data_IF_567247408353
#
_entry.id   IF_567247408353
#
_cell.length_a   1.000
_cell.length_b   1.000
_cell.length_c   1.000
_cell.angle_alpha   90.00
_cell.angle_beta   90.00
_cell.angle_gamma   90.00
#
_symmetry.space_group_name_H-M   'P 1'
#
loop_
_entity.id
_entity.type
_entity.pdbx_description
1 polymer ?
#
# COMPACT_ATOMS: atom_id res chain seq x y z
N UNK A 1 -31.87 11.36 0.16
CA UNK A 1 -31.17 10.92 -0.94
C UNK A 1 -29.07 11.24 -1.01
N UNK A 2 -28.56 11.95 0.41
CA UNK A 2 -27.38 12.28 -0.08
C UNK A 2 -26.21 11.54 0.99
N UNK A 3 -27.02 10.77 1.76
CA UNK A 3 -26.13 9.63 2.99
C UNK A 3 -25.19 8.66 2.02
N UNK A 4 -26.30 7.95 1.40
CA UNK A 4 -25.60 6.65 0.48
C UNK A 4 -24.32 7.06 -0.83
N UNK A 5 -24.41 8.60 -1.31
CA UNK A 5 -23.05 8.93 -2.11
C UNK A 5 -21.95 9.21 -1.12
N UNK A 6 -22.46 9.70 0.05
CA UNK A 6 -21.39 10.07 0.84
C UNK A 6 -20.33 9.02 1.10
N UNK A 7 -20.44 7.66 1.44
CA UNK A 7 -20.14 6.51 2.28
C UNK A 7 -18.85 5.80 1.19
N UNK A 8 -19.24 5.66 -0.03
CA UNK A 8 -17.75 5.82 -1.26
C UNK A 8 -17.26 6.44 -0.91
N UNK A 9 -17.67 7.73 -1.35
CA UNK A 9 -16.62 8.92 -1.60
C UNK A 9 -15.44 9.03 0.22
N UNK A 10 -15.78 9.14 0.82
CA UNK A 10 -15.69 9.05 2.49
C UNK A 10 -14.37 8.09 2.48
N UNK A 11 -14.80 6.57 1.64
CA UNK A 11 -13.91 5.40 1.62
C UNK A 11 -12.42 5.93 1.04
N UNK A 12 -13.30 6.40 -0.38
CA UNK A 12 -12.37 6.42 -1.82
C UNK A 12 -11.19 7.84 -1.18
N UNK A 13 -11.31 8.84 -0.22
CA UNK A 13 -10.56 9.68 0.44
C UNK A 13 -9.57 8.79 1.50
N UNK A 14 -10.62 8.47 1.92
CA UNK A 14 -9.49 7.58 3.33
C UNK A 14 -8.49 6.92 2.17
N UNK A 15 -8.78 6.08 1.17
CA UNK A 15 -7.67 5.11 0.51
C UNK A 15 -7.01 6.58 -0.47
N UNK A 16 -7.48 7.58 -0.72
CA UNK A 16 -7.24 8.31 -1.19
C UNK A 16 -6.22 7.49 -2.31
N UNK A 17 -7.28 7.41 -3.51
CA UNK A 17 -7.79 6.84 -4.51
C UNK A 17 -6.63 7.53 -5.90
N UNK A 18 -6.16 8.31 -5.73
CA UNK A 18 -5.26 9.26 -6.21
C UNK A 18 -4.00 8.49 -6.20
N UNK A 19 -3.01 8.48 -5.09
CA UNK A 19 -1.95 8.01 -4.70
C UNK A 19 -2.01 6.23 -5.08
N UNK A 20 -2.96 5.97 -4.86
CA UNK A 20 -2.82 4.24 -5.64
C UNK A 20 -3.16 4.35 -7.42
N UNK A 21 -3.35 5.15 -7.86
CA UNK A 21 -3.29 5.55 -9.63
C UNK A 21 -1.83 6.19 -9.60
N UNK A 22 -1.20 6.61 -8.91
CA UNK A 22 0.56 7.31 -8.90
C UNK A 22 1.55 6.38 -8.43
N UNK A 23 0.69 4.91 -7.92
CA UNK A 23 1.70 3.51 -7.17
C UNK A 23 1.70 2.43 -8.11
N UNK A 24 0.72 2.38 -9.37
CA UNK A 24 0.69 1.51 -10.42
C UNK A 24 1.82 1.65 -11.55
N UNK A 25 2.54 2.83 -12.06
CA UNK A 25 3.54 3.40 -12.66
C UNK A 25 4.79 2.13 -11.86
N UNK A 26 5.18 2.30 -10.95
CA UNK A 26 5.80 1.90 -10.68
C UNK A 26 6.33 0.14 -10.20
N UNK A 27 4.83 -0.44 -9.85
CA UNK A 27 4.63 -1.89 -10.06
C UNK A 27 4.69 -2.54 -11.50
N UNK A 28 3.90 -1.41 -12.64
CA UNK A 28 3.98 -1.49 -14.08
C UNK A 28 5.60 -1.37 -14.34
N UNK A 29 6.37 -0.52 -14.02
CA UNK A 29 7.79 -0.78 -14.18
C UNK A 29 8.70 -1.70 -14.43
N UNK A 30 8.47 -2.42 -13.15
CA UNK A 30 9.19 -3.18 -12.23
C UNK A 30 8.66 -4.76 -13.43
N UNK A 31 7.64 -4.82 -13.45
CA UNK A 31 6.44 -6.14 -14.12
C UNK A 31 7.04 -5.83 -15.95
N UNK A 32 7.19 -4.76 -16.75
CA UNK A 32 7.80 -4.54 -17.85
C UNK A 32 9.15 -4.57 -18.21
N UNK A 33 10.03 -4.40 -16.97
CA UNK A 33 11.57 -4.66 -17.43
C UNK A 33 12.08 -5.79 -16.77
N UNK A 34 11.29 -6.47 -15.95
CA UNK A 34 11.66 -7.69 -15.82
C UNK A 34 11.32 -8.95 -16.80
N UNK A 35 10.75 -8.65 -17.82
CA UNK A 35 10.60 -9.15 -19.12
C UNK A 35 10.28 -8.58 -20.56
N UNK A 36 11.35 -8.80 -21.50
CA UNK A 36 11.66 -8.43 -22.65
C UNK A 36 10.46 -8.32 -23.16
N UNK A 37 8.89 -8.52 -22.96
CA UNK A 37 8.08 -9.15 -23.39
C UNK A 37 6.71 -8.25 -22.51
N UNK A 38 5.69 -8.26 -22.93
CA UNK A 38 4.59 -7.66 -22.81
C UNK A 38 4.15 -8.64 -21.78
N UNK A 39 3.72 -8.48 -19.93
CA UNK A 39 3.52 -9.40 -19.19
C UNK A 39 1.96 -9.66 -19.48
N UNK A 40 1.34 -10.97 -19.37
CA UNK A 40 -0.03 -11.01 -19.64
C UNK A 40 -0.98 -10.47 -18.98
N UNK A 41 -1.97 -10.41 -19.61
CA UNK A 41 -2.87 -9.82 -18.71
C UNK A 41 -3.94 -10.03 -17.69
N UNK A 42 -3.53 -11.39 -17.42
CA UNK A 42 -3.79 -11.63 -15.93
C UNK A 42 -2.83 -11.49 -15.18
N UNK A 43 -1.85 -11.26 -15.08
CA UNK A 43 -0.64 -11.19 -14.30
C UNK A 43 -0.64 -9.67 -13.74
N UNK A 44 -1.49 -8.49 -15.23
CA UNK A 44 -1.41 -7.18 -14.82
C UNK A 44 -2.51 -6.96 -14.23
N UNK A 45 -3.73 -7.42 -14.64
CA UNK A 45 -4.51 -7.48 -13.45
C UNK A 45 -4.62 -7.96 -11.93
N UNK A 46 -3.82 -8.84 -11.59
CA UNK A 46 -3.85 -9.41 -10.48
C UNK A 46 -2.65 -8.56 -9.50
N UNK A 47 -1.39 -8.21 -10.29
CA UNK A 47 -0.56 -7.38 -9.69
C UNK A 47 -1.30 -6.10 -9.31
N UNK A 48 -2.31 -5.47 -10.34
CA UNK A 48 -3.16 -4.16 -9.80
C UNK A 48 -4.00 -4.56 -8.68
N UNK A 49 -4.58 -5.75 -8.94
CA UNK A 49 -5.54 -5.94 -7.33
C UNK A 49 -4.62 -6.22 -6.17
N UNK A 50 -3.59 -6.52 -6.20
CA UNK A 50 -2.53 -6.70 -5.15
C UNK A 50 -2.28 -5.29 -4.45
N UNK A 51 -1.30 -4.47 -5.31
CA UNK A 51 -1.44 -2.95 -5.27
C UNK A 51 -2.20 -2.27 -4.59
N UNK A 52 -3.87 -2.66 -5.34
CA UNK A 52 -5.37 -1.94 -4.98
C UNK A 52 -5.51 -2.23 -3.19
N UNK A 53 -5.32 -3.57 -2.94
CA UNK A 53 -5.71 -3.89 -1.71
C UNK A 53 -4.45 -3.68 -0.54
N UNK A 54 -2.85 -3.84 -0.73
CA UNK A 54 -2.20 -3.82 0.09
C UNK A 54 -1.74 -2.01 -0.14
N UNK A 55 -2.43 -1.46 -0.81
CA UNK A 55 -2.43 0.08 -0.63
C UNK A 55 -3.42 0.74 0.42
N UNK A 56 -4.79 -0.12 -0.28
CA UNK A 56 -5.60 0.30 0.82
C UNK A 56 -5.50 0.18 2.26
N UNK A 57 -5.09 -1.34 2.42
CA UNK A 57 -4.55 -1.92 3.30
C UNK A 57 -3.79 -0.61 4.19
N UNK A 58 -2.43 -0.23 3.70
CA UNK A 58 -1.59 0.06 4.60
C UNK A 58 -2.54 1.44 5.04
N UNK A 59 -3.13 2.26 4.13
CA UNK A 59 -4.23 3.30 4.42
C UNK A 59 -5.00 3.52 5.70
N UNK A 60 -5.77 2.21 5.48
CA UNK A 60 -6.23 1.83 6.48
C UNK A 60 -5.75 1.70 7.83
N UNK A 61 -5.03 0.88 7.66
CA UNK A 61 -3.85 0.45 8.97
C UNK A 61 -3.23 1.52 10.13
N UNK A 62 -2.89 2.60 8.97
CA UNK A 62 -2.43 3.72 9.16
C UNK A 62 -3.44 4.71 10.00
N UNK A 63 -4.50 5.01 9.40
CA UNK A 63 -5.88 5.87 9.96
C UNK A 63 -6.50 4.72 10.86
N UNK A 64 -6.76 3.57 11.19
CA UNK A 64 -6.70 2.92 12.40
C UNK A 64 -5.72 3.19 13.59
N UNK A 65 -4.22 2.92 13.71
CA UNK A 65 -3.38 3.34 14.64
C UNK A 65 -3.34 4.27 15.35
N UNK A 66 -3.16 5.10 14.28
CA UNK A 66 -3.14 7.02 14.51
C UNK A 66 -4.30 7.74 14.89
N UNK A 67 -5.46 7.11 15.06
CA UNK A 67 -7.24 7.47 15.35
C UNK A 67 -6.47 8.44 15.92
N UNK A 68 -6.05 8.14 17.48
CA UNK A 68 -6.05 9.34 18.56
C UNK A 68 -5.02 9.94 18.16
N UNK A 69 -3.90 9.86 17.72
CA UNK A 69 -2.82 10.77 17.76
C UNK A 69 -3.42 11.87 16.82
N UNK A 70 -4.17 11.53 15.55
CA UNK A 70 -4.66 12.45 14.45
C UNK A 70 -5.73 13.79 14.96
N UNK A 71 -6.41 12.95 16.22
CA UNK A 71 -7.52 13.67 16.86
C UNK A 71 -6.67 14.18 17.88
N UNK A 72 -5.79 14.68 18.13
CA UNK A 72 -4.94 16.12 19.11
C UNK A 72 -4.34 16.78 18.14
N UNK A 73 -4.14 16.52 16.44
CA UNK A 73 -3.48 17.58 15.98
C UNK A 73 -4.79 17.79 14.74
N UNK A 74 -4.68 19.83 15.33
CA UNK A 74 -5.24 20.57 14.56
C UNK A 74 -5.28 20.22 12.79
N UNK A 75 -4.02 19.77 12.22
CA UNK A 75 -4.21 19.61 10.86
C UNK A 75 -5.04 18.27 10.80
N UNK A 76 -5.23 17.34 11.44
CA UNK A 76 -5.63 15.65 11.02
C UNK A 76 -6.81 15.02 11.92
N UNK A 77 -7.55 16.21 12.89
CA UNK A 77 -8.27 16.28 13.57
C UNK A 77 -9.84 15.98 12.75
N UNK A 78 -9.24 17.03 11.11
CA UNK A 78 -10.85 16.24 10.06
C UNK A 78 -10.60 15.71 9.53
N UNK A 79 -9.93 14.70 9.43
CA UNK A 79 -9.94 13.36 8.86
C UNK A 79 -11.46 12.49 9.35
N UNK A 80 -11.60 11.54 8.43
CA UNK A 80 -12.90 10.63 8.21
C UNK A 80 -12.71 10.21 9.47
N UNK A 81 -11.90 9.27 10.35
CA UNK A 81 -11.86 8.91 11.59
C UNK A 81 -11.76 9.59 12.76
N UNK A 82 -10.90 10.38 12.87
CA UNK A 82 -10.86 11.20 14.01
C UNK A 82 -12.14 12.48 14.43
N UNK A 83 -12.80 12.73 13.22
CA UNK A 83 -14.17 13.72 13.36
C UNK A 83 -15.37 12.89 13.14
N UNK A 84 -15.28 11.34 13.41
CA UNK A 84 -16.22 10.36 13.52
C UNK A 84 -17.15 10.28 12.26
N UNK A 85 -16.75 10.44 10.74
CA UNK A 85 -17.21 10.30 10.55
C UNK A 85 -17.59 9.34 9.09
N UNK A 86 -16.66 8.21 9.87
CA UNK A 86 -16.68 6.96 9.55
C UNK A 86 -16.01 6.01 11.17
N UNK A 87 -16.81 4.85 10.90
CA UNK A 87 -16.97 4.24 12.54
C UNK A 87 -15.55 3.71 12.43
N UNK A 88 -14.60 2.83 13.76
CA UNK A 88 -13.25 2.02 13.88
C UNK A 88 -13.98 1.04 13.05
N UNK A 89 -15.24 0.30 13.42
CA UNK A 89 -16.09 -0.74 12.69
C UNK A 89 -15.66 -0.92 11.41
N UNK A 90 -16.46 -0.13 10.56
CA UNK A 90 -16.17 0.45 9.13
C UNK A 90 -14.90 0.32 8.42
N UNK A 91 -14.03 1.33 9.46
CA UNK A 91 -12.02 1.28 8.90
C UNK A 91 -11.66 -0.55 8.80
N UNK A 92 -11.95 -0.78 10.19
CA UNK A 92 -11.74 -2.70 10.36
C UNK A 92 -12.04 -3.38 9.16
N UNK A 93 -13.32 -3.33 8.90
CA UNK A 93 -14.08 -4.05 7.67
C UNK A 93 -13.31 -3.95 6.62
N UNK A 94 -13.17 -2.67 6.67
CA UNK A 94 -12.34 -1.95 5.18
C UNK A 94 -11.11 -2.69 4.97
N UNK A 95 -10.65 -2.83 5.93
CA UNK A 95 -9.00 -3.55 6.35
C UNK A 95 -9.52 -4.79 5.86
N UNK A 96 -10.11 -5.16 6.58
CA UNK A 96 -10.24 -6.83 6.52
C UNK A 96 -10.54 -7.39 5.09
N UNK A 97 -11.35 -6.16 4.36
CA UNK A 97 -11.96 -6.51 2.71
C UNK A 97 -10.40 -6.37 2.19
N UNK A 98 -9.93 -5.07 2.15
CA UNK A 98 -8.38 -4.79 1.44
C UNK A 98 -7.43 -5.91 1.68
N UNK A 99 -7.31 -6.74 2.79
CA UNK A 99 -6.30 -7.71 2.97
C UNK A 99 -6.70 -8.96 2.54
N UNK A 100 -8.17 -9.26 2.61
CA UNK A 100 -8.55 -10.16 1.56
C UNK A 100 -8.25 -10.14 0.48
N UNK A 101 -8.71 -9.24 -0.77
CA UNK A 101 -8.10 -9.13 -2.15
C UNK A 101 -6.96 -9.27 -2.15
N UNK A 102 -5.54 -8.34 -1.03
CA UNK A 102 -4.12 -8.42 -1.31
C UNK A 102 -3.81 -9.64 -1.44
N UNK A 103 -4.74 -11.02 -0.54
CA UNK A 103 -4.09 -12.13 -0.23
C UNK A 103 -4.67 -13.10 -1.05
N UNK A 104 -6.11 -12.53 -1.51
CA UNK A 104 -6.44 -13.81 -2.92
C UNK A 104 -5.88 -13.28 -4.64
N UNK A 105 -5.33 -11.97 -4.34
CA UNK A 105 -4.58 -11.50 -5.46
C UNK A 105 -2.40 -11.83 -5.60
N UNK A 106 -2.11 -12.02 -4.32
CA UNK A 106 -1.18 -12.71 -4.07
C UNK A 106 -0.83 -14.58 -5.14
N UNK A 107 -2.14 -15.29 -4.25
CA UNK A 107 -2.03 -16.31 -4.86
C UNK A 107 -2.34 -17.02 -5.77
N UNK A 108 -2.72 -15.94 -6.68
CA UNK A 108 -3.04 -15.96 -7.83
C UNK A 108 -1.47 -15.31 -9.15
N UNK A 109 -0.80 -14.96 -8.30
CA UNK A 109 0.15 -14.24 -8.91
C UNK A 109 1.66 -15.89 -8.60
N UNK A 110 2.78 -15.76 -8.91
CA UNK A 110 3.62 -16.60 -8.81
C UNK A 110 3.86 -17.40 -7.83
N UNK A 111 3.90 -18.65 -7.55
CA UNK A 111 4.26 -19.65 -6.40
C UNK A 111 4.62 -18.90 -5.42
N UNK A 112 6.22 -18.08 -5.40
CA UNK A 112 6.92 -17.69 -4.10
C UNK A 112 6.05 -16.61 -3.71
N UNK A 113 5.42 -15.40 -4.20
CA UNK A 113 4.55 -14.50 -3.70
C UNK A 113 3.81 -15.23 -2.75
N UNK A 114 3.25 -16.20 -2.80
CA UNK A 114 2.54 -17.20 -1.60
C UNK A 114 3.29 -17.11 -0.08
N UNK A 115 4.79 -16.37 -0.39
CA UNK A 115 5.20 -17.02 0.94
C UNK A 115 5.63 -15.76 1.58
N UNK A 116 5.79 -14.50 0.24
CA UNK A 116 5.93 -13.22 0.78
C UNK A 116 4.81 -12.51 0.92
N UNK A 117 4.02 -12.89 0.86
CA UNK A 117 2.88 -11.71 1.70
C UNK A 117 3.32 -11.35 2.66
N UNK A 118 3.50 -11.81 3.82
CA UNK A 118 2.97 -11.32 5.33
C UNK A 118 4.61 -10.56 5.22
N UNK A 119 5.01 -9.86 4.21
CA UNK A 119 6.54 -9.02 4.23
C UNK A 119 5.60 -7.53 4.13
N UNK A 120 4.75 -7.20 3.51
CA UNK A 120 4.61 -5.70 3.12
C UNK A 120 3.43 -5.69 4.14
N UNK A 121 3.10 -6.81 4.26
CA UNK A 121 1.72 -6.40 5.73
C UNK A 121 2.82 -5.72 7.21
N UNK A 122 3.63 -6.79 7.73
CA UNK A 122 4.18 -6.27 8.53
C UNK A 122 4.92 -4.75 8.22
N UNK A 123 5.80 -4.21 7.21
CA UNK A 123 5.57 -3.33 6.91
C UNK A 123 4.72 -2.40 7.00
N UNK A 124 3.37 -2.54 6.42
CA UNK A 124 2.44 -1.58 6.99
C UNK A 124 2.04 -1.42 8.57
N UNK A 125 2.06 -2.22 8.70
CA UNK A 125 1.84 -2.28 10.34
C UNK A 125 3.04 -1.61 11.26
N UNK A 126 4.10 -2.01 11.23
CA UNK A 126 4.99 -0.89 11.94
C UNK A 126 5.32 -0.02 11.55
N UNK A 127 5.25 0.44 10.19
CA UNK A 127 5.25 1.97 9.79
C UNK A 127 4.45 3.25 10.87
N UNK A 128 2.97 2.86 11.35
CA UNK A 128 2.67 3.80 12.02
C UNK A 128 3.61 4.14 13.36
N UNK A 129 3.82 2.75 14.46
CA UNK A 129 4.50 3.00 15.36
C UNK A 129 6.02 3.66 15.29
N UNK A 130 6.46 3.42 14.05
CA UNK A 130 7.65 4.19 14.31
C UNK A 130 7.55 5.61 13.84
N UNK A 131 6.86 5.74 13.28
CA UNK A 131 6.41 7.61 13.58
C UNK A 131 6.20 8.23 15.08
N UNK A 132 6.41 7.81 16.10
CA UNK A 132 6.28 7.54 17.53
C UNK A 132 7.66 7.27 18.05
N UNK A 133 8.79 6.82 17.83
CA UNK A 133 9.98 6.36 18.17
C UNK A 133 11.00 7.33 17.46
N UNK A 134 10.90 7.37 16.18
CA UNK A 134 12.29 7.66 15.58
C UNK A 134 11.49 8.38 13.62
N UNK A 135 12.51 9.80 14.10
CA UNK A 135 12.76 10.16 12.81
C UNK A 135 12.91 9.59 11.79
N UNK A 136 13.69 8.42 11.31
CA UNK A 136 13.74 7.46 10.22
C UNK A 136 12.40 6.67 9.88
N UNK A 137 11.62 6.56 10.26
CA UNK A 137 9.95 6.48 9.77
C UNK A 137 9.79 6.58 8.33
N UNK A 138 10.36 8.19 7.91
CA UNK A 138 10.89 8.13 6.39
C UNK A 138 11.48 7.55 5.60
N UNK A 139 12.30 6.82 6.19
CA UNK A 139 13.34 5.49 5.41
C UNK A 139 12.70 4.30 5.34
N UNK A 140 11.73 3.82 6.63
CA UNK A 140 10.84 3.03 6.64
C UNK A 140 9.88 2.67 5.80
N UNK A 141 8.97 3.90 5.09
CA UNK A 141 7.77 4.53 4.55
C UNK A 141 8.66 3.95 2.77
N UNK A 142 9.62 4.54 2.89
CA UNK A 142 10.40 4.32 1.53
C UNK A 142 11.01 3.23 1.26
N UNK A 143 11.46 2.25 2.22
CA UNK A 143 11.61 0.57 2.05
C UNK A 143 10.39 -0.22 1.46
N UNK A 144 9.21 0.09 2.31
CA UNK A 144 8.00 -0.48 2.16
C UNK A 144 7.11 0.02 1.04
N UNK A 145 7.65 1.05 0.79
CA UNK A 145 6.88 1.30 -0.89
C UNK A 145 7.85 0.72 -1.84
N UNK A 146 9.37 1.02 -1.54
CA UNK A 146 9.88 0.44 -2.53
C UNK A 146 10.07 -1.40 -2.87
N UNK A 147 9.39 -1.63 -1.85
CA UNK A 147 8.63 -3.32 -2.31
C UNK A 147 8.04 -3.25 -3.69
N UNK A 148 7.31 -2.82 -3.85
CA UNK A 148 6.17 -2.45 -4.79
C UNK A 148 6.16 -2.84 -5.91
N UNK A 149 7.55 -2.16 -7.00
CA UNK A 149 8.48 -2.73 -7.68
C UNK A 149 9.06 -4.00 -7.94
N UNK A 150 9.67 -4.27 -6.75
CA UNK A 150 10.16 -5.67 -6.22
C UNK A 150 8.95 -6.83 -6.09
N UNK A 151 8.04 -6.71 -5.61
CA UNK A 151 6.70 -7.79 -5.06
C UNK A 151 6.25 -8.15 -7.08
N UNK A 152 6.38 -6.58 -7.88
CA UNK A 152 5.91 -6.80 -8.75
C UNK A 152 6.84 -7.98 -10.40
N UNK A 153 8.00 -7.48 -9.70
CA UNK A 153 9.32 -8.75 -10.67
C UNK A 153 8.94 -9.93 -10.05
N UNK A 154 8.92 -10.56 -8.91
CA UNK A 154 8.99 -11.65 -8.24
C UNK A 154 7.35 -12.21 -8.63
N UNK A 155 6.42 -11.37 -8.66
CA UNK A 155 4.84 -11.98 -8.94
C UNK A 155 4.56 -12.29 -10.65
N UNK A 156 5.85 -11.89 -11.34
CA UNK A 156 5.64 -12.53 -12.82
C UNK A 156 7.03 -13.53 -13.02
N UNK A 157 7.97 -13.05 -12.74
CA UNK A 157 9.13 -14.00 -13.07
C UNK A 157 9.44 -15.13 -12.18
N UNK A 158 9.02 -14.83 -10.73
CA UNK A 158 9.45 -15.90 -9.77
C UNK A 158 10.54 -15.84 -8.95
N UNK A 159 11.41 -14.50 -9.24
CA UNK A 159 12.95 -14.63 -9.15
C UNK A 159 13.04 -13.12 -8.77
N UNK A 160 14.27 -12.98 -8.07
CA UNK A 160 14.60 -11.94 -7.35
C UNK A 160 16.28 -11.66 -7.86
N UNK A 161 16.23 -11.28 -8.76
CA UNK A 161 17.61 -10.96 -9.10
C UNK A 161 18.24 -9.37 -8.38
N UNK A 162 19.38 -9.01 -8.63
CA UNK A 162 19.46 -8.16 -8.44
C UNK A 162 19.43 -7.05 -8.39
N UNK A 163 18.69 -6.62 -9.96
CA UNK A 163 18.18 -5.81 -10.25
C UNK A 163 16.64 -4.70 -10.54
N UNK A 164 15.92 -5.82 -9.63
CA UNK A 164 15.05 -5.91 -8.74
C UNK A 164 14.83 -5.16 -7.20
N UNK A 165 16.16 -5.91 -7.21
CA UNK A 165 16.79 -4.83 -5.57
C UNK A 165 16.87 -3.72 -6.26
N UNK A 166 18.01 -3.19 -7.08
CA UNK A 166 18.38 -1.94 -7.09
C UNK A 166 16.68 -1.00 -7.63
N UNK A 167 16.24 -1.09 -8.37
CA UNK A 167 14.60 -0.76 -8.43
C UNK A 167 14.24 -0.24 -7.31
N UNK A 168 13.80 -1.21 -6.30
CA UNK A 168 13.50 -1.19 -5.09
C UNK A 168 14.04 -0.27 -4.30
N UNK A 169 15.33 -0.32 -3.94
CA UNK A 169 16.07 0.43 -3.27
C UNK A 169 15.86 2.11 -4.38
N UNK A 170 16.34 2.22 -5.74
CA UNK A 170 16.10 3.34 -5.60
C UNK A 170 14.58 4.20 -5.43
N UNK A 171 13.87 3.33 -6.01
CA UNK A 171 12.17 3.61 -5.21
C UNK A 171 12.34 4.40 -3.80
N UNK A 172 12.90 3.06 -3.14
CA UNK A 172 13.10 3.70 -1.35
C UNK A 172 13.44 4.85 -1.18
N UNK A 173 14.66 5.18 -1.87
CA UNK A 173 15.52 6.06 -1.32
C UNK A 173 14.18 7.46 -1.75
N UNK A 174 14.10 8.09 -3.09
CA UNK A 174 13.32 8.94 -3.69
C UNK A 174 11.63 8.90 -2.88
N UNK A 175 11.37 8.07 -2.14
CA UNK A 175 9.71 8.18 -1.14
C UNK A 175 10.71 8.64 0.24
N UNK A 176 11.50 8.12 0.34
CA UNK A 176 11.95 8.46 2.05
C UNK A 176 12.93 10.08 1.81
N UNK A 177 13.42 10.60 0.31
CA UNK A 177 13.45 12.22 0.39
C UNK A 177 12.30 12.67 0.30
N UNK A 178 11.54 12.36 -0.68
CA UNK A 178 9.88 13.51 -0.39
C UNK A 178 9.26 13.26 0.96
N UNK A 179 9.49 12.16 1.58
CA UNK A 179 8.58 12.51 2.41
C UNK A 179 9.24 13.28 4.24
N UNK A 180 10.37 13.49 4.07
CA UNK A 180 11.23 14.59 5.10
C UNK A 180 10.94 15.85 4.71
N UNK A 181 10.18 16.42 3.32
CA UNK A 181 9.87 17.99 3.40
C UNK A 181 8.52 17.78 3.66
#
# INVERSE_FOLDING_TARGET
MTAVVALPRRFASLVKIEHTVFALPFAYIGALLCVHRIPSAHDLVWITLAMLGARSLAMGLNRVIDAEIDARNPRTADRELPAGRLSRVQVIVFCALAFSLYLVSCFQLAPIVRWLWPIPLVGFVIYPYLKRFTWLSHIWLGIVDGLAPVGAWVAITGRLPWEAWALGAAVAVWIAGFDVF
#
